data_IF_879388613547
#
_entry.id   IF_879388613547
#
_cell.length_a   1.000
_cell.length_b   1.000
_cell.length_c   1.000
_cell.angle_alpha   90.00
_cell.angle_beta   90.00
_cell.angle_gamma   90.00
#
_symmetry.space_group_name_H-M   'P 1'
#
loop_
_entity.id
_entity.type
_entity.pdbx_description
1 polymer ?
#
# COMPACT_ATOMS: atom_id res chain seq x y z
N UNK A 1 24.18 -4.15 15.69
CA UNK A 1 23.90 -3.11 15.27
C UNK A 1 22.11 -3.08 15.40
N UNK A 2 21.97 -2.08 15.97
CA UNK A 2 20.13 -1.55 15.58
C UNK A 2 20.31 -0.75 15.38
N UNK A 3 18.97 -0.84 14.31
CA UNK A 3 18.51 0.41 13.67
C UNK A 3 17.33 0.80 14.03
N UNK A 4 16.69 2.16 14.21
CA UNK A 4 15.79 2.36 15.25
C UNK A 4 14.60 3.55 13.79
N UNK A 5 13.60 3.34 14.01
CA UNK A 5 12.91 4.27 13.23
C UNK A 5 11.83 4.53 13.77
N UNK A 6 10.79 5.10 12.93
CA UNK A 6 9.61 5.41 13.50
C UNK A 6 8.23 5.56 13.09
N UNK A 7 7.46 5.14 13.47
CA UNK A 7 5.68 5.07 12.77
C UNK A 7 5.07 6.54 13.24
N UNK A 8 4.06 7.23 12.69
CA UNK A 8 3.06 8.51 13.15
C UNK A 8 1.86 7.81 13.32
N UNK A 9 1.61 6.43 13.08
CA UNK A 9 0.03 5.41 13.07
C UNK A 9 0.71 4.74 14.48
N UNK A 10 -0.44 4.62 15.04
CA UNK A 10 -0.68 3.45 15.99
C UNK A 10 -1.35 2.12 15.09
N UNK A 11 -0.25 0.76 15.66
CA UNK A 11 -0.33 -0.34 15.09
C UNK A 11 -1.68 -1.16 15.71
N UNK A 12 -2.73 -1.59 14.98
CA UNK A 12 -4.22 -2.08 15.32
C UNK A 12 -3.74 -3.64 15.69
N UNK A 13 -2.93 -4.15 14.82
CA UNK A 13 -2.83 -5.37 14.62
C UNK A 13 -1.73 -5.82 13.80
N UNK A 14 -1.24 -6.72 13.78
CA UNK A 14 0.07 -7.81 13.58
C UNK A 14 -0.33 -8.53 12.64
N UNK A 15 -0.69 -9.14 11.26
CA UNK A 15 -0.92 -10.06 10.47
C UNK A 15 -0.71 -9.78 9.09
N UNK A 16 -0.21 -10.88 8.45
CA UNK A 16 -0.16 -10.23 7.06
C UNK A 16 -1.42 -10.83 5.69
N UNK A 17 -2.54 -10.83 7.17
CA UNK A 17 -4.24 -10.61 5.73
C UNK A 17 -4.24 -9.26 6.35
N UNK A 18 -4.53 -8.68 7.48
CA UNK A 18 -4.59 -6.84 7.56
C UNK A 18 -4.35 -5.80 6.96
N UNK A 19 -5.57 -5.17 6.44
CA UNK A 19 -4.86 -4.12 6.23
C UNK A 19 -4.59 -2.75 7.09
N UNK A 20 -3.60 -2.39 6.56
CA UNK A 20 -2.34 -1.55 7.62
C UNK A 20 -1.24 -1.06 7.31
N UNK A 21 -1.17 0.26 6.92
CA UNK A 21 0.26 0.66 6.74
C UNK A 21 1.43 -0.03 7.51
N UNK A 22 1.06 -0.09 8.91
CA UNK A 22 2.26 -0.18 9.81
C UNK A 22 2.34 -1.88 9.74
N UNK A 23 1.14 -2.52 9.24
CA UNK A 23 1.32 -4.11 8.74
C UNK A 23 1.63 -4.26 7.36
N UNK A 24 1.87 -3.25 6.48
CA UNK A 24 2.34 -2.92 5.41
C UNK A 24 4.26 -3.18 5.52
N UNK A 25 4.69 -2.00 6.17
CA UNK A 25 5.89 -2.19 6.40
C UNK A 25 6.67 -3.66 7.41
N UNK A 26 5.79 -3.77 8.21
CA UNK A 26 6.44 -5.19 9.03
C UNK A 26 6.18 -6.12 8.64
N UNK A 27 5.39 -6.94 7.21
CA UNK A 27 4.64 -7.83 6.82
C UNK A 27 5.88 -7.71 5.44
N UNK A 28 6.44 -6.36 5.11
CA UNK A 28 7.63 -6.57 3.91
C UNK A 28 9.16 -7.17 4.23
N UNK A 29 9.21 -7.09 5.40
CA UNK A 29 10.76 -7.10 6.14
C UNK A 29 10.24 -8.78 6.76
N UNK A 30 8.78 -9.09 6.99
CA UNK A 30 9.22 -10.13 8.06
C UNK A 30 8.61 -11.44 6.78
N UNK A 31 8.34 -11.15 5.88
CA UNK A 31 7.13 -12.06 4.78
C UNK A 31 7.79 -11.90 3.28
N UNK A 32 8.32 -13.39 2.67
CA UNK A 32 8.34 -13.30 1.44
C UNK A 32 7.17 -13.24 0.50
N UNK A 33 7.72 -13.41 -1.05
CA UNK A 33 6.64 -12.91 -2.12
C UNK A 33 7.32 -13.76 -3.01
N UNK A 34 6.81 -14.16 -3.68
CA UNK A 34 6.88 -14.65 -5.38
C UNK A 34 7.80 -13.62 -6.14
N UNK A 35 7.63 -12.55 -6.02
CA UNK A 35 8.27 -11.47 -6.91
C UNK A 35 8.85 -9.83 -5.60
N UNK A 36 9.29 -9.30 -6.04
CA UNK A 36 9.38 -8.27 -5.55
C UNK A 36 9.88 -6.75 -6.32
N UNK A 37 9.03 -5.41 -6.30
CA UNK A 37 9.25 -4.71 -6.90
C UNK A 37 10.61 -3.99 -6.69
N UNK A 38 11.30 -4.12 -8.04
CA UNK A 38 12.53 -3.48 -8.08
C UNK A 38 12.54 -2.33 -8.01
N UNK A 39 14.11 -1.06 -8.00
CA UNK A 39 14.28 0.18 -8.18
C UNK A 39 13.67 0.69 -9.36
N UNK A 40 13.52 0.00 -10.27
CA UNK A 40 12.80 0.48 -11.24
C UNK A 40 11.50 0.73 -11.67
N UNK A 41 10.97 -0.10 -10.52
CA UNK A 41 8.98 0.09 -10.14
C UNK A 41 8.88 -1.10 -11.37
N UNK A 42 9.70 -2.11 -11.35
CA UNK A 42 9.24 -3.19 -12.44
C UNK A 42 9.12 -4.90 -11.63
N UNK A 43 8.10 -5.34 -11.53
CA UNK A 43 8.54 -6.80 -10.67
C UNK A 43 9.51 -7.18 -10.94
N UNK A 44 10.24 -7.86 -10.15
CA UNK A 44 11.91 -8.73 -10.47
C UNK A 44 11.81 -10.33 -9.21
N UNK A 45 12.42 -11.10 -9.58
CA UNK A 45 12.40 -11.98 -9.09
C UNK A 45 12.46 -12.42 -7.89
N UNK A 46 12.35 -12.95 -6.28
CA UNK A 46 12.18 -13.07 -5.49
C UNK A 46 12.96 -14.47 -4.78
N UNK A 47 11.64 -14.99 -4.37
CA UNK A 47 11.45 -16.61 -4.11
C UNK A 47 11.30 -17.58 -5.59
N UNK A 48 10.90 -16.88 -6.58
CA UNK A 48 11.09 -17.25 -7.54
C UNK A 48 12.25 -17.28 -8.44
N UNK A 49 12.77 -17.83 -9.43
CA UNK A 49 13.84 -17.52 -10.30
C UNK A 49 13.62 -17.29 -11.68
N UNK A 50 12.73 -17.72 -12.13
CA UNK A 50 12.29 -17.81 -13.59
C UNK A 50 11.07 -17.81 -13.44
N UNK A 51 10.32 -17.06 -14.60
CA UNK A 51 8.65 -17.68 -14.89
C UNK A 51 8.26 -18.15 -16.56
N UNK A 52 7.55 -19.01 -16.73
CA UNK A 52 7.04 -18.91 -18.00
C UNK A 52 5.55 -18.93 -18.15
N UNK A 53 5.09 -17.55 -19.29
CA UNK A 53 3.88 -17.74 -19.23
C UNK A 53 3.28 -18.44 -20.48
N UNK A 54 2.39 -19.22 -20.43
CA UNK A 54 1.52 -19.73 -21.69
C UNK A 54 1.48 -18.84 -22.62
N UNK A 55 0.75 -19.24 -24.07
CA UNK A 55 0.86 -18.50 -25.06
C UNK A 55 -0.64 -18.18 -24.90
N UNK A 56 -1.61 -18.59 -24.44
CA UNK A 56 -2.90 -17.99 -24.49
C UNK A 56 -3.02 -16.67 -23.13
N UNK A 57 -1.67 -16.61 -21.97
CA UNK A 57 -1.38 -15.83 -21.21
C UNK A 57 -2.78 -16.41 -19.87
N UNK A 58 -2.83 -17.06 -19.89
CA UNK A 58 -3.64 -17.75 -18.47
C UNK A 58 -3.10 -18.54 -17.56
N UNK A 59 -1.81 -19.24 -17.81
CA UNK A 59 -1.03 -20.11 -17.14
C UNK A 59 0.28 -19.42 -16.66
N UNK A 60 0.60 -19.80 -15.40
CA UNK A 60 2.29 -19.05 -15.29
C UNK A 60 2.56 -20.09 -14.23
N UNK A 61 4.06 -20.39 -14.93
CA UNK A 61 4.65 -21.05 -13.98
C UNK A 61 6.20 -20.28 -13.59
N UNK A 62 5.83 -20.75 -12.34
CA UNK A 62 7.43 -19.92 -11.47
C UNK A 62 8.28 -21.30 -11.67
N UNK A 63 9.37 -20.78 -11.37
CA UNK A 63 10.63 -22.10 -11.02
C UNK A 63 11.19 -21.17 -9.82
N UNK A 64 10.92 -21.91 -8.64
CA UNK A 64 11.27 -22.09 -7.42
C UNK A 64 13.31 -21.54 -7.14
N UNK A 65 13.30 -20.78 -6.27
CA UNK A 65 14.61 -21.52 -5.53
C UNK A 65 15.33 -22.23 -5.29
N UNK A 66 16.30 -23.14 -5.49
CA UNK A 66 16.81 -24.19 -4.72
C UNK A 66 17.35 -23.91 -3.05
N UNK A 67 17.28 -22.75 -2.57
CA UNK A 67 17.70 -22.66 -1.19
C UNK A 67 16.41 -21.61 -0.81
N UNK A 68 15.15 -22.56 -0.91
CA UNK A 68 14.06 -21.84 -0.33
C UNK A 68 14.15 -21.67 1.48
N UNK A 69 13.98 -20.52 2.00
CA UNK A 69 14.06 -19.96 3.30
C UNK A 69 12.89 -21.20 4.57
N UNK A 70 14.43 -20.87 5.73
CA UNK A 70 12.90 -21.48 6.73
C UNK A 70 12.00 -20.63 6.77
N UNK A 71 10.96 -20.73 7.62
CA UNK A 71 10.34 -20.50 8.67
C UNK A 71 10.17 -19.72 9.56
N UNK A 72 10.03 -18.82 10.43
CA UNK A 72 10.84 -18.54 11.60
C UNK A 72 10.84 -19.00 12.30
N UNK A 73 9.72 -20.13 12.43
CA UNK A 73 9.15 -21.22 13.55
C UNK A 73 10.47 -23.02 13.38
N UNK A 74 11.08 -22.32 11.91
CA UNK A 74 12.67 -23.30 11.89
C UNK A 74 11.90 -24.62 10.54
N UNK A 75 10.44 -24.04 10.60
CA UNK A 75 9.81 -25.55 9.03
C UNK A 75 10.47 -24.72 8.31
N UNK A 76 10.84 -25.88 7.22
CA UNK A 76 10.91 -25.77 5.61
C UNK A 76 10.03 -25.23 4.73
N UNK A 77 10.14 -24.13 4.35
CA UNK A 77 8.75 -23.29 3.13
C UNK A 77 9.59 -24.62 2.39
N UNK A 78 8.10 -25.20 1.58
CA UNK A 78 8.02 -26.07 0.17
C UNK A 78 7.00 -24.96 -0.71
N UNK A 79 6.94 -25.88 -1.52
CA UNK A 79 6.35 -25.11 -2.97
C UNK A 79 4.50 -24.93 -2.59
N UNK A 80 4.52 -25.83 -1.61
CA UNK A 80 2.96 -26.02 -1.39
C UNK A 80 2.40 -24.95 -0.94
N UNK A 81 3.50 -24.31 0.17
CA UNK A 81 3.07 -23.11 1.02
C UNK A 81 2.48 -22.21 0.05
N UNK A 82 3.31 -22.03 -1.64
CA UNK A 82 2.69 -20.58 -2.23
C UNK A 82 1.77 -20.98 -3.05
N UNK A 83 1.62 -22.46 -3.07
CA UNK A 83 0.22 -23.38 -3.59
C UNK A 83 -1.01 -22.70 -2.95
N UNK A 84 -0.81 -23.01 -1.74
CA UNK A 84 -1.46 -23.13 -0.46
C UNK A 84 -2.24 -21.61 -0.10
N UNK A 85 -1.23 -20.69 -0.23
CA UNK A 85 -1.44 -19.38 0.20
C UNK A 85 -2.09 -18.65 -1.37
N UNK A 86 -2.08 -19.02 -2.70
CA UNK A 86 -2.87 -18.45 -3.54
C UNK A 86 -4.48 -19.08 -3.48
N UNK A 87 -4.30 -19.89 -3.29
CA UNK A 87 -6.09 -21.12 -3.32
C UNK A 87 -6.77 -20.47 -2.17
N UNK A 88 -6.07 -20.22 -0.83
CA UNK A 88 -6.60 -20.15 0.17
C UNK A 88 -6.80 -18.64 0.14
N UNK A 89 -6.11 -17.34 0.01
CA UNK A 89 -6.80 -15.98 -0.27
C UNK A 89 -7.68 -16.30 -1.36
N UNK A 90 -7.51 -16.82 -2.28
CA UNK A 90 -8.72 -17.06 -3.30
C UNK A 90 -10.33 -17.53 -2.72
N UNK A 91 -9.89 -18.21 -1.90
CA UNK A 91 -11.52 -18.97 -1.46
C UNK A 91 -11.79 -18.26 -0.55
N UNK A 92 -10.78 -17.18 0.48
CA UNK A 92 -11.37 -16.48 1.66
C UNK A 92 -12.23 -14.99 1.42
N UNK A 93 -11.54 -15.10 -0.51
CA UNK A 93 -11.74 -14.02 -0.72
C UNK A 93 -11.44 -12.82 0.26
N UNK A 94 -9.83 -13.04 0.62
CA UNK A 94 -9.24 -11.97 1.58
C UNK A 94 -9.84 -10.38 1.30
N UNK A 95 -10.34 -9.56 1.53
CA UNK A 95 -10.36 -7.99 1.08
C UNK A 95 -9.27 -7.23 1.10
N UNK A 96 -8.32 -7.06 1.75
CA UNK A 96 -7.46 -6.81 1.49
C UNK A 96 -6.78 -6.85 0.18
N UNK A 97 -7.05 -8.36 -0.27
CA UNK A 97 -6.04 -8.63 -1.45
C UNK A 97 -7.00 -8.82 -2.61
N UNK A 98 -8.05 -8.65 -2.30
CA UNK A 98 -9.45 -8.45 -3.00
C UNK A 98 -8.62 -8.50 -5.15
N UNK A 99 -8.74 -7.56 -4.93
CA UNK A 99 -7.91 -6.78 -6.52
C UNK A 99 -7.31 -7.70 -6.77
N UNK A 100 -6.34 -8.43 -6.09
CA UNK A 100 -5.07 -9.28 -6.64
C UNK A 100 -5.14 -10.52 -6.75
N UNK A 101 -5.94 -10.99 -6.17
CA UNK A 101 -6.82 -12.52 -6.15
C UNK A 101 -7.93 -12.74 -7.38
N UNK A 102 -8.60 -11.55 -7.56
CA UNK A 102 -10.00 -11.72 -8.34
C UNK A 102 -9.50 -12.42 -9.76
N UNK A 103 -7.94 -12.05 -10.36
CA UNK A 103 -7.62 -12.99 -11.61
C UNK A 103 -7.76 -14.31 -11.23
N UNK A 104 -7.55 -14.82 -10.51
CA UNK A 104 -7.01 -16.26 -10.21
C UNK A 104 -8.03 -17.34 -10.41
N UNK A 105 -8.01 -18.47 -11.13
CA UNK A 105 -9.05 -19.21 -11.22
C UNK A 105 -8.95 -19.79 -9.50
N UNK A 106 -10.47 -20.36 -9.03
CA UNK A 106 -10.13 -20.85 -7.69
C UNK A 106 -9.68 -22.05 -7.90
N UNK A 107 -9.08 -22.65 -6.22
CA UNK A 107 -7.95 -23.57 -7.13
C UNK A 107 -6.85 -23.83 -7.73
N UNK A 108 -6.63 -23.04 -8.53
CA UNK A 108 -5.64 -22.72 -10.15
C UNK A 108 -4.48 -22.92 -9.26
N UNK A 109 -4.34 -22.89 -8.09
CA UNK A 109 -2.05 -22.93 -8.15
C UNK A 109 -2.19 -24.30 -7.52
N UNK A 110 -1.48 -25.13 -8.09
CA UNK A 110 -0.54 -26.43 -8.06
C UNK A 110 0.86 -26.11 -8.37
N UNK A 111 1.19 -27.67 -7.40
CA UNK A 111 2.57 -27.66 -7.56
C UNK A 111 3.36 -28.84 -8.45
N UNK A 112 4.08 -29.03 -9.03
CA UNK A 112 4.59 -29.69 -9.71
C UNK A 112 6.02 -30.02 -9.90
N UNK A 113 6.63 -30.80 -10.52
CA UNK A 113 7.36 -31.65 -10.31
C UNK A 113 9.09 -30.70 -10.48
N UNK A 114 10.04 -30.68 -9.50
CA UNK A 114 11.04 -29.84 -9.70
C UNK A 114 11.12 -28.41 -9.08
N UNK A 115 10.27 -28.28 -8.37
CA UNK A 115 10.42 -26.46 -7.12
C UNK A 115 9.83 -25.92 -8.17
N UNK A 116 8.59 -26.47 -8.66
CA UNK A 116 7.64 -25.91 -9.88
C UNK A 116 6.62 -25.38 -9.21
N UNK A 117 5.98 -24.25 -9.40
CA UNK A 117 4.33 -24.00 -8.77
C UNK A 117 3.71 -23.39 -10.43
N UNK A 118 2.69 -24.12 -10.49
CA UNK A 118 1.69 -23.47 -11.90
C UNK A 118 0.84 -22.52 -10.79
N UNK A 119 0.18 -21.67 -11.77
CA UNK A 119 -0.88 -20.29 -11.39
C UNK A 119 -1.66 -20.17 -12.24
N UNK A 120 -3.40 -20.45 -12.47
CA UNK A 120 -4.10 -20.15 -13.21
C UNK A 120 -4.96 -19.20 -12.92
N UNK A 121 -4.55 -18.47 -14.30
CA UNK A 121 -5.81 -17.35 -14.13
C UNK A 121 -7.10 -17.25 -15.28
N UNK A 122 -8.60 -16.65 -14.15
CA UNK A 122 -9.68 -16.75 -14.92
C UNK A 122 -9.46 -16.20 -17.05
N UNK A 123 -8.51 -15.36 -16.85
CA UNK A 123 -8.22 -14.35 -18.24
C UNK A 123 -7.05 -13.89 -18.20
N UNK A 124 -6.41 -13.73 -19.41
CA UNK A 124 -5.07 -13.33 -19.44
C UNK A 124 -4.79 -11.52 -18.86
N UNK A 125 -4.21 -11.79 -17.37
CA UNK A 125 -3.66 -10.27 -16.55
C UNK A 125 -2.87 -10.03 -16.40
N UNK A 126 -1.83 -9.01 -17.55
CA UNK A 126 -0.38 -8.78 -17.42
C UNK A 126 -0.43 -8.07 -15.81
N UNK A 127 -1.17 -7.21 -15.39
CA UNK A 127 -0.96 -6.33 -14.34
C UNK A 127 -1.12 -7.84 -12.93
N UNK A 128 -1.37 -8.86 -13.04
CA UNK A 128 -0.80 -9.51 -12.00
C UNK A 128 0.19 -9.62 -11.13
N UNK A 129 1.53 -9.56 -12.50
CA UNK A 129 2.74 -9.32 -11.75
C UNK A 129 3.25 -8.78 -10.55
N UNK A 130 2.51 -7.27 -10.52
CA UNK A 130 2.77 -6.11 -9.54
C UNK A 130 2.05 -6.15 -8.86
N UNK A 131 0.25 -6.28 -9.24
CA UNK A 131 -0.54 -5.94 -8.30
C UNK A 131 -0.59 -7.72 -6.96
N UNK A 132 -0.33 -9.20 -7.57
CA UNK A 132 -0.69 -9.95 -7.19
C UNK A 132 0.96 -10.64 -6.48
N UNK A 133 1.61 -11.15 -7.41
CA UNK A 133 3.21 -11.83 -6.70
C UNK A 133 3.90 -11.08 -6.69
N UNK A 134 3.70 -9.86 -6.43
CA UNK A 134 4.87 -8.65 -5.50
C UNK A 134 4.17 -8.21 -4.58
N UNK A 135 3.19 -8.44 -4.41
CA UNK A 135 2.21 -7.97 -3.07
C UNK A 135 1.73 -8.55 -2.04
N UNK A 136 1.16 -9.85 -2.59
CA UNK A 136 1.02 -11.28 -1.74
C UNK A 136 1.98 -11.81 -0.78
N UNK A 137 1.99 -11.81 0.40
CA UNK A 137 3.06 -12.22 1.19
C UNK A 137 2.73 -13.87 1.43
N UNK A 138 3.62 -14.67 1.28
CA UNK A 138 3.56 -16.57 1.65
C UNK A 138 2.94 -16.89 2.81
N UNK A 139 2.47 -17.56 3.31
CA UNK A 139 1.57 -18.12 4.54
C UNK A 139 1.93 -19.10 4.82
N UNK A 140 2.54 -19.28 6.29
CA UNK A 140 3.05 -20.75 6.36
C UNK A 140 1.66 -21.88 6.58
N UNK A 141 1.25 -22.96 5.84
CA UNK A 141 0.43 -23.58 5.16
C UNK A 141 0.26 -24.65 6.83
N UNK A 142 1.37 -24.71 7.37
CA UNK A 142 0.97 -25.52 8.68
C UNK A 142 0.78 -24.80 10.02
N UNK A 143 0.24 -23.41 9.43
CA UNK A 143 -0.59 -22.37 10.63
C UNK A 143 -1.22 -22.15 10.32
N UNK A 144 -1.89 -21.42 8.75
CA UNK A 144 -2.90 -20.68 8.38
C UNK A 144 -4.02 -22.19 8.27
N UNK A 145 -3.73 -23.61 7.92
CA UNK A 145 -4.82 -24.39 7.09
C UNK A 145 -5.55 -24.64 8.72
N UNK A 146 -5.42 -24.03 9.65
CA UNK A 146 -5.64 -24.40 10.97
C UNK A 146 -6.39 -23.36 11.51
N UNK A 147 -6.00 -22.01 11.12
CA UNK A 147 -7.15 -20.71 11.49
C UNK A 147 -8.50 -20.81 11.64
N UNK A 148 -9.41 -21.44 10.33
CA UNK A 148 -10.42 -21.78 10.01
C UNK A 148 -11.15 -22.96 11.28
N UNK A 149 -10.14 -23.66 11.63
CA UNK A 149 -10.97 -24.85 12.66
C UNK A 149 -10.87 -24.58 13.92
N UNK A 150 -8.84 -23.73 14.31
CA UNK A 150 -8.52 -23.65 15.73
C UNK A 150 -8.97 -22.49 16.25
N UNK A 151 -9.28 -21.95 16.00
CA UNK A 151 -10.32 -20.22 15.99
C UNK A 151 -11.14 -19.81 16.07
N UNK A 152 -11.94 -18.94 16.93
CA UNK A 152 -13.30 -18.27 17.18
C UNK A 152 -13.32 -17.21 16.34
N UNK A 153 -12.83 -17.40 14.75
CA UNK A 153 -13.56 -15.86 13.64
C UNK A 153 -14.31 -16.77 12.79
N UNK A 154 -14.62 -15.83 12.25
CA UNK A 154 -15.90 -16.07 10.90
C UNK A 154 -14.90 -16.15 10.07
N UNK A 155 -13.73 -15.68 10.09
CA UNK A 155 -12.86 -15.77 8.37
C UNK A 155 -11.69 -15.67 9.04
N UNK A 156 -10.48 -16.25 8.61
CA UNK A 156 -9.15 -16.17 8.74
C UNK A 156 -8.99 -14.58 8.33
N UNK A 157 -8.68 -14.18 7.80
CA UNK A 157 -8.32 -12.96 7.48
C UNK A 157 -8.63 -11.93 8.68
N UNK A 158 -9.51 -11.96 9.35
CA UNK A 158 -9.89 -11.53 11.02
C UNK A 158 -9.39 -12.27 12.05
N UNK A 159 -8.35 -13.44 11.76
CA UNK A 159 -7.59 -13.42 13.09
C UNK A 159 -6.19 -12.54 13.10
N UNK A 160 -6.75 -11.91 14.42
CA UNK A 160 -5.16 -11.64 14.62
C UNK A 160 -5.05 -12.31 16.23
N UNK A 161 -2.88 -12.95 15.95
CA UNK A 161 -3.15 -13.26 16.95
C UNK A 161 -2.54 -12.76 18.06
N UNK A 162 -2.82 -12.66 19.09
CA UNK A 162 -2.88 -11.82 20.72
C UNK A 162 -1.09 -11.75 20.83
N UNK A 163 -0.79 -10.72 21.65
CA UNK A 163 0.38 -10.57 22.43
C UNK A 163 1.03 -11.81 23.11
N UNK A 164 0.04 -12.86 23.69
CA UNK A 164 0.57 -14.58 24.13
C UNK A 164 0.52 -15.34 23.17
N UNK A 165 0.03 -15.41 22.01
CA UNK A 165 0.67 -16.05 21.16
C UNK A 165 1.28 -15.54 20.15
N UNK A 166 1.49 -14.36 19.86
CA UNK A 166 3.04 -13.97 19.21
C UNK A 166 4.55 -14.23 19.73
N UNK A 167 4.27 -14.21 20.68
CA UNK A 167 5.75 -14.87 21.91
C UNK A 167 6.17 -16.10 21.65
N UNK A 168 4.72 -17.27 21.16
CA UNK A 168 4.91 -18.40 20.78
C UNK A 168 4.75 -19.14 19.57
N UNK A 169 4.22 -18.32 18.57
CA UNK A 169 4.18 -18.88 17.22
C UNK A 169 3.45 -18.34 16.22
N UNK A 170 2.72 -16.68 16.44
CA UNK A 170 2.15 -16.10 16.01
C UNK A 170 2.17 -15.16 14.90
N UNK A 171 3.05 -14.68 14.71
CA UNK A 171 3.47 -13.94 13.33
C UNK A 171 4.90 -14.10 12.45
N UNK A 172 5.03 -15.80 11.83
CA UNK A 172 5.92 -16.71 11.84
C UNK A 172 5.89 -16.11 10.02
N UNK A 173 7.08 -15.61 9.74
CA UNK A 173 6.95 -15.54 8.27
C UNK A 173 7.96 -15.97 7.75
N UNK A 174 9.13 -15.81 6.47
CA UNK A 174 10.24 -16.50 6.16
C UNK A 174 11.42 -15.47 5.64
N UNK A 175 10.84 -14.13 6.26
CA UNK A 175 11.67 -13.10 5.24
C UNK A 175 13.25 -12.72 6.62
N UNK A 176 13.47 -11.79 5.44
CA UNK A 176 15.01 -11.06 6.10
C UNK A 176 15.04 -10.90 7.92
N UNK A 177 13.73 -10.38 8.47
CA UNK A 177 13.80 -10.04 9.76
C UNK A 177 13.00 -10.81 10.25
N UNK A 178 12.71 -11.40 11.52
CA UNK A 178 12.32 -12.05 12.44
C UNK A 178 11.60 -11.53 13.44
N UNK A 179 10.24 -11.67 13.84
CA UNK A 179 9.55 -10.76 14.47
C UNK A 179 10.05 -10.93 16.47
N UNK A 180 10.27 -9.88 17.22
CA UNK A 180 10.87 -10.36 18.68
C UNK A 180 9.72 -9.69 19.58
N UNK A 181 9.42 -8.32 19.80
CA UNK A 181 8.65 -7.86 20.49
C UNK A 181 7.43 -6.92 20.06
N UNK A 182 6.02 -6.89 20.69
CA UNK A 182 5.02 -5.46 21.23
C UNK A 182 4.90 -4.93 22.06
N UNK A 183 5.17 -3.63 21.79
CA UNK A 183 5.02 -2.97 23.70
C UNK A 183 4.09 -2.32 22.44
N UNK A 184 2.57 -2.43 22.49
CA UNK A 184 1.71 -1.88 21.55
C UNK A 184 1.11 -0.06 21.88
N UNK A 185 1.97 0.42 22.81
CA UNK A 185 2.17 1.72 23.60
C UNK A 185 3.29 2.55 22.97
N UNK A 186 4.29 1.58 22.50
CA UNK A 186 5.99 1.71 22.37
C UNK A 186 6.37 1.62 21.32
N UNK A 187 6.68 0.87 20.86
CA UNK A 187 7.69 -0.42 20.11
C UNK A 187 7.19 -1.16 19.29
N UNK A 188 7.83 -1.52 18.04
CA UNK A 188 7.92 -3.19 17.66
C UNK A 188 9.37 -3.51 17.14
N UNK A 189 9.69 -4.57 18.24
CA UNK A 189 11.03 -5.02 17.83
C UNK A 189 11.42 -6.16 16.53
N UNK A 190 12.07 -6.16 15.68
CA UNK A 190 12.53 -7.27 15.07
C UNK A 190 14.16 -7.94 14.96
N UNK A 191 14.47 -9.18 15.11
CA UNK A 191 15.72 -9.64 14.76
C UNK A 191 16.05 -9.86 13.80
N UNK A 192 17.03 -9.80 13.26
CA UNK A 192 17.55 -10.40 12.00
C UNK A 192 17.85 -11.91 11.67
N UNK A 193 17.09 -12.06 10.47
CA UNK A 193 17.15 -13.63 9.80
C UNK A 193 18.55 -13.93 9.45
N UNK A 194 19.49 -14.40 10.19
CA UNK A 194 20.84 -14.62 9.68
C UNK A 194 20.71 -15.30 8.59
N UNK A 195 19.71 -16.18 8.53
CA UNK A 195 19.68 -18.14 7.76
C UNK A 195 19.27 -17.46 6.30
N UNK A 196 18.62 -16.10 5.94
CA UNK A 196 17.68 -15.59 5.13
C UNK A 196 18.90 -15.56 3.83
N UNK A 197 18.32 -16.00 2.50
CA UNK A 197 19.16 -15.64 1.65
C UNK A 197 19.13 -14.51 1.26
N UNK A 198 18.75 -13.50 1.39
CA UNK A 198 19.39 -12.06 1.54
C UNK A 198 19.49 -11.37 3.30
N UNK A 199 19.91 -12.02 3.94
CA UNK A 199 20.21 -12.02 5.12
C UNK A 199 20.77 -10.27 6.10
N UNK A 200 20.25 -9.68 6.40
CA UNK A 200 20.06 -8.14 6.90
C UNK A 200 21.85 -8.32 7.50
N UNK A 201 22.26 -6.69 6.71
CA UNK A 201 23.68 -6.49 7.33
C UNK A 201 23.60 -5.73 9.07
N UNK A 202 22.40 -5.82 9.63
CA UNK A 202 22.05 -5.09 10.99
C UNK A 202 21.65 -6.11 11.81
N UNK A 203 20.97 -6.52 12.93
CA UNK A 203 21.10 -7.07 13.82
C UNK A 203 19.67 -7.27 14.33
N UNK A 204 19.20 -5.49 14.61
CA UNK A 204 18.15 -5.75 14.75
C UNK A 204 17.24 -4.58 14.31
N UNK A 205 15.86 -4.38 13.95
CA UNK A 205 15.26 -3.46 13.93
C UNK A 205 13.74 -3.32 15.10
N UNK A 206 14.16 -1.78 15.34
CA UNK A 206 13.06 -0.96 16.20
C UNK A 206 12.19 -0.30 15.32
N UNK A 207 11.22 -0.57 15.55
CA UNK A 207 10.40 0.68 14.91
C UNK A 207 9.77 1.36 16.09
N UNK A 208 9.39 2.51 16.69
CA UNK A 208 8.70 3.15 17.80
C UNK A 208 7.78 3.97 17.43
N UNK A 209 6.66 3.87 18.03
CA UNK A 209 5.31 4.57 18.29
C UNK A 209 5.23 5.93 18.51
N UNK A 210 5.42 7.17 17.65
CA UNK A 210 5.61 8.58 17.50
C UNK A 210 4.91 9.24 16.92
N UNK A 211 3.58 9.57 16.71
CA UNK A 211 2.44 9.90 16.44
C UNK A 211 2.38 11.20 16.05
N UNK A 212 3.13 11.98 17.14
CA UNK A 212 3.69 13.72 16.48
C UNK A 212 4.79 13.46 15.64
N UNK A 213 4.53 14.47 14.59
CA UNK A 213 5.76 14.75 13.66
C UNK A 213 6.70 15.46 14.11
N UNK A 214 6.09 16.58 15.18
CA UNK A 214 7.66 17.60 15.61
C UNK A 214 8.40 16.44 16.59
N UNK A 215 7.71 15.76 17.23
CA UNK A 215 8.08 14.77 18.51
C UNK A 215 9.22 13.56 17.70
N UNK A 216 8.52 13.46 16.68
CA UNK A 216 9.55 12.55 15.74
C UNK A 216 11.19 13.09 14.73
N UNK A 217 10.67 14.47 14.51
CA UNK A 217 12.04 15.33 14.44
C UNK A 217 13.18 15.61 15.56
N UNK A 218 12.36 15.74 16.30
CA UNK A 218 13.71 15.96 18.08
C UNK A 218 13.98 14.56 18.29
N UNK A 219 12.84 13.66 17.96
CA UNK A 219 13.82 12.35 18.39
C UNK A 219 14.99 11.83 17.24
N UNK A 220 14.37 12.10 15.89
CA UNK A 220 15.65 12.28 15.24
C UNK A 220 17.06 13.28 15.37
N UNK A 221 16.65 14.10 15.71
CA UNK A 221 17.87 15.18 15.83
C UNK A 221 18.63 14.65 17.41
N UNK A 222 18.13 14.09 18.26
CA UNK A 222 18.37 13.68 19.63
C UNK A 222 19.45 12.43 19.20
N UNK A 223 19.41 11.39 18.31
CA UNK A 223 19.90 10.08 18.00
C UNK A 223 18.79 9.08 18.56
N UNK A 224 17.70 9.48 19.06
CA UNK A 224 16.71 8.74 19.57
C UNK A 224 16.05 7.54 18.73
N UNK A 225 15.99 7.84 17.18
CA UNK A 225 15.60 7.32 16.07
C UNK A 225 16.79 7.71 15.01
N UNK A 226 17.11 6.88 14.04
CA UNK A 226 17.96 6.63 12.89
C UNK A 226 17.57 7.06 11.83
N UNK A 227 16.41 7.10 11.15
CA UNK A 227 15.41 7.49 10.07
C UNK A 227 14.11 7.42 10.41
N UNK A 228 13.52 7.34 9.79
CA UNK A 228 12.11 8.13 9.47
C UNK A 228 11.63 7.41 8.42
N UNK A 229 10.68 5.94 8.66
CA UNK A 229 9.94 5.46 7.65
C UNK A 229 8.50 6.13 7.27
N UNK A 230 8.18 7.07 8.07
CA UNK A 230 7.19 7.76 7.84
C UNK A 230 7.34 9.50 8.43
N UNK A 231 6.62 10.04 8.28
CA UNK A 231 6.80 11.86 8.42
C UNK A 231 5.34 12.14 8.00
N UNK A 232 4.99 13.17 9.01
CA UNK A 232 3.98 14.03 8.31
C UNK A 232 4.38 15.68 8.29
N UNK A 233 5.69 15.69 8.47
CA UNK A 233 6.40 17.18 8.61
C UNK A 233 6.93 17.45 7.40
N UNK A 234 6.88 18.89 7.42
CA UNK A 234 7.38 19.57 5.99
C UNK A 234 8.18 19.39 5.43
N UNK A 235 8.66 18.68 4.24
CA UNK A 235 9.90 18.33 3.70
C UNK A 235 11.19 19.81 4.15
N UNK A 236 10.82 20.71 3.85
CA UNK A 236 11.77 21.93 3.98
C UNK A 236 12.02 21.95 5.27
N UNK A 237 10.99 21.57 6.53
CA UNK A 237 11.33 21.97 7.88
C UNK A 237 12.59 20.61 8.03
N UNK A 238 12.54 19.37 7.56
CA UNK A 238 12.93 18.01 7.32
C UNK A 238 14.81 18.17 6.85
N UNK A 239 14.60 18.58 5.46
CA UNK A 239 15.85 19.30 4.93
C UNK A 239 16.86 20.59 6.18
N UNK A 240 15.73 21.32 6.61
CA UNK A 240 16.78 22.40 7.65
C UNK A 240 17.16 21.32 8.98
N UNK A 241 16.38 20.75 9.32
CA UNK A 241 16.55 20.01 10.67
C UNK A 241 18.18 19.11 10.20
N UNK A 242 17.93 18.02 8.76
CA UNK A 242 19.10 17.57 8.71
C UNK A 242 20.39 18.33 8.66
N UNK A 243 20.32 19.70 7.95
CA UNK A 243 21.47 20.24 7.99
C UNK A 243 21.73 21.06 8.76
N UNK A 244 21.32 21.34 9.58
CA UNK A 244 21.63 21.63 10.87
C UNK A 244 21.67 20.78 12.15
N UNK A 245 21.67 19.64 11.88
CA UNK A 245 22.52 18.56 13.56
C UNK A 245 23.34 17.81 12.23
N UNK A 246 24.44 17.41 13.15
CA UNK A 246 25.68 16.79 12.50
C UNK A 246 25.85 15.41 12.40
N UNK A 247 25.70 14.73 11.18
CA UNK A 247 25.45 13.20 11.09
C UNK A 247 23.71 12.83 10.33
N UNK A 248 22.80 13.77 10.21
CA UNK A 248 21.73 13.19 9.65
C UNK A 248 22.28 13.83 8.04
N UNK A 249 21.28 13.28 7.60
CA UNK A 249 20.71 13.87 5.62
C UNK A 249 19.91 13.28 5.18
N UNK A 250 18.97 14.83 4.45
CA UNK A 250 18.63 14.10 3.69
C UNK A 250 18.69 13.84 2.55
N UNK A 251 17.41 13.33 1.92
CA UNK A 251 17.84 12.77 0.81
C UNK A 251 15.93 12.81 0.23
N UNK A 252 15.73 12.97 -0.78
CA UNK A 252 14.74 13.68 -1.53
C UNK A 252 14.57 12.38 -2.78
N UNK A 253 13.35 11.52 -2.34
CA UNK A 253 13.03 10.23 -3.52
C UNK A 253 11.72 11.04 -4.16
N UNK A 254 11.65 10.36 -5.51
CA UNK A 254 10.67 10.59 -6.48
C UNK A 254 9.39 9.47 -5.77
N UNK A 255 8.57 9.73 -5.53
CA UNK A 255 7.24 9.13 -5.07
C UNK A 255 6.79 8.14 -6.35
N UNK A 256 6.06 7.17 -6.32
CA UNK A 256 4.88 6.56 -6.94
C UNK A 256 3.02 6.64 -6.53
N UNK A 257 3.55 7.66 -5.18
CA UNK A 257 2.01 8.07 -4.91
C UNK A 257 1.64 9.41 -5.67
N UNK A 258 0.49 9.43 -5.35
CA UNK A 258 0.04 10.91 -5.70
C UNK A 258 -1.15 11.56 -4.23
N UNK A 259 -1.28 12.88 -3.95
CA UNK A 259 -2.10 12.97 -3.60
C UNK A 259 -3.18 14.06 -4.41
N UNK A 260 -4.64 13.41 -3.76
CA UNK A 260 -6.30 13.82 -4.87
C UNK A 260 -7.15 14.26 -4.01
N UNK A 261 -7.89 15.26 -4.48
CA UNK A 261 -9.45 15.59 -3.76
C UNK A 261 -9.92 14.62 -4.61
N UNK A 262 -10.70 13.43 -3.83
CA UNK A 262 -10.89 12.28 -3.57
C UNK A 262 -12.96 12.79 -3.81
N UNK A 263 -13.61 13.19 -5.06
CA UNK A 263 -14.94 13.52 -5.37
C UNK A 263 -15.94 12.19 -5.01
N UNK A 264 -16.80 11.81 -4.03
CA UNK A 264 -17.96 11.15 -4.04
C UNK A 264 -18.82 11.43 -5.11
N UNK A 265 -18.53 11.15 -6.70
CA UNK A 265 -19.85 10.99 -7.31
C UNK A 265 -21.04 10.20 -7.26
N UNK A 266 -21.34 10.03 -5.98
CA UNK A 266 -22.66 9.13 -5.26
C UNK A 266 -23.60 10.60 -4.92
N UNK A 267 -22.52 11.30 -4.53
CA UNK A 267 -23.47 12.85 -3.79
C UNK A 267 -23.57 14.10 -4.46
N UNK A 268 -24.48 14.56 -4.36
CA UNK A 268 -24.44 16.20 -4.79
C UNK A 268 -23.26 17.01 -4.08
N UNK A 269 -22.31 17.98 -5.00
CA UNK A 269 -23.43 17.98 -6.33
C UNK A 269 -22.03 17.24 -7.35
N UNK A 270 -21.18 16.07 -6.78
CA UNK A 270 -20.09 15.50 -7.30
C UNK A 270 -20.56 14.02 -8.27
N UNK A 271 -21.68 14.54 -7.84
CA UNK A 271 -22.65 13.47 -9.44
C UNK A 271 -21.94 14.35 -10.56
N UNK A 272 -22.55 15.65 -10.82
CA UNK A 272 -22.57 16.08 -11.75
C UNK A 272 -20.54 16.27 -12.67
N UNK A 273 -20.58 15.95 -13.51
CA UNK A 273 -18.89 15.82 -14.20
C UNK A 273 -18.93 17.29 -14.57
N UNK A 274 -20.14 18.23 -14.42
CA UNK A 274 -19.54 19.52 -14.64
C UNK A 274 -19.04 20.21 -13.68
N UNK A 275 -19.39 20.10 -12.48
CA UNK A 275 -18.62 20.46 -11.35
C UNK A 275 -17.53 19.58 -11.32
N UNK A 276 -17.36 18.64 -11.25
CA UNK A 276 -15.83 18.18 -11.36
C UNK A 276 -14.78 18.61 -12.11
N UNK A 277 -15.24 19.07 -13.21
CA UNK A 277 -14.21 19.28 -14.40
C UNK A 277 -13.80 20.97 -13.57
N UNK A 278 -15.04 22.12 -13.38
CA UNK A 278 -14.77 23.13 -12.83
C UNK A 278 -14.14 23.13 -11.35
N UNK A 279 -14.34 22.00 -10.41
CA UNK A 279 -13.29 21.82 -9.29
C UNK A 279 -11.54 21.96 -9.91
N UNK A 280 -11.77 20.98 -10.89
CA UNK A 280 -10.08 20.44 -11.43
C UNK A 280 -9.64 21.70 -11.91
N UNK A 281 -10.40 22.78 -12.16
CA UNK A 281 -9.78 23.76 -13.33
C UNK A 281 -9.40 24.97 -12.19
N UNK A 282 -9.48 25.17 -11.41
CA UNK A 282 -9.32 25.87 -10.55
C UNK A 282 -8.76 25.55 -9.24
N UNK A 283 -8.66 24.37 -8.96
CA UNK A 283 -7.20 23.72 -7.67
C UNK A 283 -5.87 24.58 -8.07
N UNK A 284 -5.33 25.04 -7.37
CA UNK A 284 -3.99 25.67 -7.37
C UNK A 284 -3.07 24.89 -7.60
N UNK A 285 -2.42 23.86 -7.87
CA UNK A 285 -1.85 22.70 -7.72
C UNK A 285 -0.36 23.44 -7.27
N UNK A 286 0.08 24.43 -8.09
CA UNK A 286 1.57 24.85 -8.28
C UNK A 286 1.50 25.56 -7.08
N UNK A 287 0.57 26.24 -6.61
CA UNK A 287 0.48 26.97 -5.10
C UNK A 287 0.79 26.05 -3.60
N UNK A 288 -0.05 25.08 -4.05
CA UNK A 288 0.01 23.59 -3.15
C UNK A 288 1.24 23.33 -2.94
N UNK A 289 1.98 22.81 -4.05
CA UNK A 289 3.21 21.96 -4.17
C UNK A 289 4.53 23.03 -3.87
N UNK A 290 4.33 24.31 -4.28
CA UNK A 290 5.17 25.12 -3.58
C UNK A 290 5.02 25.62 -2.34
N UNK A 291 3.96 25.43 -1.81
CA UNK A 291 3.91 26.27 -0.10
C UNK A 291 3.81 25.02 0.98
N UNK A 292 3.11 23.88 0.41
CA UNK A 292 2.77 22.45 0.93
C UNK A 292 4.00 21.80 1.05
N UNK A 293 4.79 21.65 0.02
CA UNK A 293 5.79 20.59 -0.28
C UNK A 293 7.06 21.35 -0.21
N UNK A 294 6.90 23.10 -0.16
CA UNK A 294 8.91 23.13 -0.87
C UNK A 294 9.33 23.03 -1.34
N UNK A 295 8.27 22.99 -2.61
CA UNK A 295 9.01 21.98 -4.08
C UNK A 295 9.17 21.08 -4.25
N UNK A 296 9.07 19.98 -3.09
CA UNK A 296 9.00 19.15 -3.27
C UNK A 296 7.94 17.63 -3.89
N UNK A 297 7.09 18.66 -4.31
CA UNK A 297 6.61 17.83 -4.91
C UNK A 297 6.15 18.43 -6.34
N UNK A 298 5.45 17.79 -7.52
CA UNK A 298 5.21 18.15 -8.53
C UNK A 298 3.46 18.55 -8.98
N UNK A 299 2.63 19.40 -9.64
CA UNK A 299 1.31 18.92 -10.02
C UNK A 299 1.15 17.46 -10.85
N UNK A 300 0.10 16.95 -10.17
CA UNK A 300 -0.15 15.29 -10.88
C UNK A 300 -1.07 16.45 -11.52
N UNK A 301 -1.66 15.65 -12.92
CA UNK A 301 -2.62 15.33 -13.96
C UNK A 301 -3.19 14.37 -14.57
N UNK A 302 -2.59 13.23 -13.79
CA UNK A 302 -3.02 11.52 -14.21
C UNK A 302 -2.26 11.00 -12.62
N UNK A 303 -3.15 10.24 -12.33
CA UNK A 303 -3.16 8.87 -10.70
C UNK A 303 -2.07 8.22 -11.37
N UNK A 304 -1.34 8.32 -12.31
CA UNK A 304 -0.18 7.65 -12.72
C UNK A 304 1.12 8.41 -12.59
N UNK A 305 2.26 8.25 -11.74
CA UNK A 305 3.22 9.13 -11.53
C UNK A 305 4.31 9.41 -11.98
N UNK A 306 4.79 10.47 -12.67
CA UNK A 306 5.96 10.22 -14.02
C UNK A 306 7.40 9.34 -13.73
N UNK A 307 7.67 8.72 -12.46
CA UNK A 307 8.47 7.72 -11.80
C UNK A 307 8.25 6.09 -12.58
N UNK A 308 6.95 6.20 -12.79
CA UNK A 308 6.88 4.97 -13.47
C UNK A 308 6.58 5.24 -15.34
N UNK A 309 7.77 5.70 -15.53
CA UNK A 309 7.84 5.98 -16.75
C UNK A 309 7.01 4.73 -18.45
N UNK A 310 7.17 3.97 -18.15
CA UNK A 310 6.43 3.08 -18.87
C UNK A 310 5.30 3.66 -18.86
N UNK A 311 4.39 3.56 -17.88
CA UNK A 311 3.05 3.44 -17.58
C UNK A 311 2.30 5.25 -17.37
N UNK A 312 3.40 5.67 -17.34
CA UNK A 312 2.91 7.83 -17.92
C UNK A 312 2.31 7.97 -18.82
N UNK A 313 1.64 8.67 -18.97
CA UNK A 313 1.24 9.43 -20.00
C UNK A 313 1.54 11.16 -19.81
N UNK A 314 2.04 11.77 -20.74
CA UNK A 314 2.93 13.21 -19.66
C UNK A 314 1.46 14.17 -21.06
N UNK A 315 0.74 13.48 -21.88
CA UNK A 315 0.01 14.09 -23.01
C UNK A 315 -1.74 14.06 -22.60
N UNK A 316 -1.65 13.66 -20.98
CA UNK A 316 -2.91 14.18 -20.15
C UNK A 316 -3.71 15.48 -20.18
N UNK A 317 -5.16 15.25 -20.44
CA UNK A 317 -5.45 17.14 -20.01
C UNK A 317 -4.96 17.70 -19.17
N UNK A 318 -4.61 18.67 -18.94
CA UNK A 318 -4.15 18.93 -17.36
C UNK A 318 -5.12 20.63 -17.32
N UNK A 319 -6.08 20.11 -16.42
CA UNK A 319 -6.96 20.50 -15.89
C UNK A 319 -6.78 22.15 -15.35
N UNK A 320 -5.20 22.42 -15.12
CA UNK A 320 -4.88 23.26 -14.51
C UNK A 320 -4.21 24.76 -15.35
N UNK A 321 -4.68 24.45 -16.81
CA UNK A 321 -4.27 25.06 -17.43
C UNK A 321 -4.96 25.66 -18.30
N UNK A 322 -6.44 25.84 -17.81
CA UNK A 322 -7.98 26.04 -17.80
C UNK A 322 -8.00 27.48 -16.86
N UNK A 323 -8.47 28.45 -17.14
CA UNK A 323 -8.98 29.63 -16.58
C UNK A 323 -10.41 29.46 -15.56
N UNK A 324 -10.42 30.63 -14.69
CA UNK A 324 -11.92 30.99 -14.07
C UNK A 324 -13.16 30.73 -14.80
N UNK A 325 -13.44 31.31 -15.82
CA UNK A 325 -14.17 31.75 -17.31
C UNK A 325 -14.52 30.33 -17.82
N UNK A 326 -13.81 29.34 -18.09
CA UNK A 326 -13.80 28.04 -18.72
C UNK A 326 -14.50 27.11 -17.29
N UNK A 327 -14.27 27.22 -16.01
CA UNK A 327 -14.95 26.82 -15.00
C UNK A 327 -16.47 27.01 -14.63
N UNK A 328 -16.23 28.29 -14.96
CA UNK A 328 -17.82 28.99 -14.44
C UNK A 328 -18.63 28.69 -15.86
N UNK A 329 -18.18 27.81 -17.17
CA UNK A 329 -18.60 27.86 -18.53
C UNK A 329 -19.37 26.68 -17.79
N UNK A 330 -18.28 25.15 -17.65
CA UNK A 330 -18.58 24.14 -17.33
C UNK A 330 -19.94 24.40 -16.49
N UNK A 331 -20.15 25.07 -15.57
CA UNK A 331 -21.14 25.19 -14.49
C UNK A 331 -21.85 25.75 -15.44
N UNK A 332 -22.59 26.81 -16.17
CA UNK A 332 -23.43 27.85 -16.38
C UNK A 332 -24.25 26.68 -17.96
N UNK A 333 -23.11 26.12 -18.22
CA UNK A 333 -23.55 25.29 -19.77
C UNK A 333 -24.36 23.76 -19.18
N UNK A 334 -23.99 23.48 -17.90
CA UNK A 334 -24.81 22.37 -17.29
C UNK A 334 -26.32 22.92 -16.24
N UNK A 335 -26.41 24.16 -17.10
CA UNK A 335 -27.60 24.75 -15.86
C UNK A 335 -27.50 25.71 -14.17
N UNK A 336 -26.52 25.49 -14.04
CA UNK A 336 -25.93 26.24 -12.75
C UNK A 336 -25.55 27.71 -13.02
N UNK A 337 -26.60 28.37 -11.73
CA UNK A 337 -26.58 29.55 -12.06
C UNK A 337 -25.22 30.11 -10.93
N UNK A 338 -24.53 31.21 -10.72
CA UNK A 338 -23.32 31.89 -9.87
C UNK A 338 -24.30 33.37 -9.76
N UNK A 339 -24.31 33.18 -8.89
CA UNK A 339 -24.82 34.92 -8.35
C UNK A 339 -24.07 34.97 -6.96
N UNK A 340 -23.54 36.51 -7.09
CA UNK A 340 -22.71 36.74 -5.78
C UNK A 340 -21.86 35.78 -5.82
N UNK A 341 -21.27 35.14 -6.17
CA UNK A 341 -19.96 34.04 -5.53
C UNK A 341 -20.82 32.62 -5.33
N UNK A 342 -22.34 32.45 -4.60
CA UNK A 342 -22.68 31.18 -4.46
C UNK A 342 -23.02 30.74 -5.51
N UNK A 343 -22.70 29.34 -5.87
CA UNK A 343 -23.51 28.52 -6.76
C UNK A 343 -24.73 27.74 -6.72
N UNK A 344 -25.62 28.10 -7.20
CA UNK A 344 -26.69 27.18 -7.26
C UNK A 344 -27.36 26.42 -8.34
N UNK A 345 -28.16 25.25 -7.53
CA UNK A 345 -28.22 24.41 -8.63
C UNK A 345 -29.41 24.75 -9.76
N UNK A 346 -29.45 24.27 -10.81
CA UNK A 346 -30.61 24.15 -12.34
C UNK A 346 -31.81 23.76 -11.47
N UNK A 347 -33.47 24.00 -11.70
CA UNK A 347 -34.10 23.85 -11.27
C UNK A 347 -34.19 22.23 -12.11
N UNK A 348 -34.81 21.25 -11.06
CA UNK A 348 -34.95 20.01 -11.52
C UNK A 348 -35.07 19.25 -10.17
N UNK A 349 -35.15 17.37 -10.57
CA UNK A 349 -34.80 16.79 -10.04
C UNK A 349 -33.36 16.10 -9.49
N UNK A 350 -33.04 16.66 -8.19
CA UNK A 350 -32.25 16.42 -7.36
C UNK A 350 -31.98 14.77 -7.40
N UNK A 351 -31.20 13.56 -7.73
CA UNK A 351 -30.98 12.31 -7.87
C UNK A 351 -31.31 11.87 -5.76
N UNK A 352 -32.52 11.27 -5.83
CA UNK A 352 -32.69 10.71 -4.45
C UNK A 352 -31.60 10.67 -3.70
N UNK A 353 -30.77 10.10 -4.56
CA UNK A 353 -29.78 8.99 -3.99
C UNK A 353 -28.44 10.38 -2.84
N UNK A 354 -28.40 12.11 -3.48
CA UNK A 354 -27.45 13.18 -3.37
C UNK A 354 -27.90 13.76 -1.99
N UNK A 355 -28.82 13.05 -1.52
CA UNK A 355 -29.42 14.12 -0.25
C UNK A 355 -28.55 12.66 1.13
N UNK A 356 -28.01 13.22 1.68
CA UNK A 356 -27.24 12.50 2.94
C UNK A 356 -28.57 12.06 3.84
N UNK A 357 -28.38 10.29 4.33
CA UNK A 357 -29.42 10.30 4.92
C UNK A 357 -29.22 10.46 6.15
N UNK A 358 -30.37 11.03 6.58
CA UNK A 358 -30.61 12.60 8.23
C UNK A 358 -30.10 14.08 7.76
N UNK A 359 -29.65 14.39 6.72
CA UNK A 359 -29.88 15.95 6.51
C UNK A 359 -30.79 16.83 6.04
N UNK A 360 -31.77 17.43 6.70
CA UNK A 360 -32.90 18.50 6.42
C UNK A 360 -32.29 18.79 5.05
N UNK A 361 -33.10 19.12 3.92
CA UNK A 361 -33.05 20.18 2.69
C UNK A 361 -33.03 21.61 3.27
N UNK A 362 -32.41 22.17 3.77
CA UNK A 362 -32.35 23.73 4.27
C UNK A 362 -30.66 23.93 2.94
N UNK A 363 -31.02 24.21 1.91
CA UNK A 363 -30.39 24.76 0.80
C UNK A 363 -31.28 26.06 0.68
N UNK A 364 -30.76 27.55 1.01
CA UNK A 364 -31.44 28.34 1.02
C UNK A 364 -30.84 29.16 -0.02
#
# INVERSE_FOLDING_TARGET
>A
TTLVSSYTIEVGQLTPLAAGEANLISNRITHDKLMRIGPDGLPQPWLAEEYEVSNNGQTITFTLRDDLPQWHDGEQMTAEDIAFTFNYLREWETPFFADAILPLEPDGASVLDDGRVEINLENPFAPVFVLTFSRVHILPEHIWSRVPEETDVEAPYLWNPTNSDITNQGYVGSGAFMFDHWDTSAEIGFVANENHFAAPNIDEMIIRIITESQAQSNALERGDVDFLIQTGANPGVMEETASSTDGLSFEAIRSVGYDELAMNTRRSPFYDAAVRKACSSVIPKETITQEMYNGYAEPAHSPTAPVLEFWHNPDVKKWTEEDDESARAYLTDAGYEIVDGTLYHPEGEVPENAVPSGAEPDWV
#
